data_IF_339479704431
#
_entry.id   IF_339479704431
#
_cell.length_a   1.000
_cell.length_b   1.000
_cell.length_c   1.000
_cell.angle_alpha   90.00
_cell.angle_beta   90.00
_cell.angle_gamma   90.00
#
_symmetry.space_group_name_H-M   'P 1'
#
loop_
_entity.id
_entity.type
_entity.pdbx_description
1 polymer ?
#
# COMPACT_ATOMS: atom_id res chain seq x y z
N UNK A 1 -2.77 -16.95 3.03
CA UNK A 1 -3.78 -17.15 2.14
C UNK A 1 -4.80 -17.03 2.41
N UNK A 2 -5.93 -16.42 2.10
CA UNK A 2 -7.31 -16.26 2.88
C UNK A 2 -7.87 -17.01 3.38
N UNK A 3 -7.70 -17.10 4.39
CA UNK A 3 -9.00 -18.10 5.50
C UNK A 3 -9.77 -17.36 5.71
N UNK A 4 -10.88 -18.26 5.25
CA UNK A 4 -12.26 -18.28 4.96
C UNK A 4 -13.28 -18.52 4.11
N UNK A 5 -14.86 -18.83 4.05
CA UNK A 5 -15.71 -19.58 3.08
C UNK A 5 -15.54 -19.09 1.93
N UNK A 6 -14.31 -18.11 1.61
CA UNK A 6 -14.44 -17.67 -0.01
C UNK A 6 -15.36 -16.86 -1.03
N UNK A 7 -16.48 -16.42 -0.21
CA UNK A 7 -17.62 -15.81 0.10
C UNK A 7 -17.48 -14.46 0.69
N UNK A 8 -17.06 -12.79 0.37
CA UNK A 8 -17.25 -11.95 0.69
C UNK A 8 -18.56 -11.42 0.76
N UNK A 9 -18.94 -10.68 2.13
CA UNK A 9 -20.37 -10.32 2.62
C UNK A 9 -20.60 -8.94 1.33
N UNK A 10 -21.72 -8.20 1.34
CA UNK A 10 -22.36 -7.28 0.58
C UNK A 10 -21.15 -6.18 1.81
N UNK A 11 -20.60 -4.97 1.01
CA UNK A 11 -19.55 -4.16 1.52
C UNK A 11 -20.68 -2.89 1.72
N UNK A 12 -21.22 -2.31 2.59
CA UNK A 12 -21.80 -1.11 2.29
C UNK A 12 -20.92 0.28 2.58
N UNK A 13 -21.27 1.18 1.46
CA UNK A 13 -20.39 2.48 1.70
C UNK A 13 -19.87 3.32 2.75
N UNK A 14 -18.84 3.42 2.72
CA UNK A 14 -18.32 4.45 4.12
C UNK A 14 -18.71 5.99 3.57
N UNK A 15 -19.11 6.92 4.12
CA UNK A 15 -19.11 8.03 3.77
C UNK A 15 -17.82 8.62 4.01
N UNK A 16 -17.19 9.26 2.63
CA UNK A 16 -15.80 9.80 3.07
C UNK A 16 -14.45 9.18 2.65
N UNK A 17 -15.22 7.80 2.14
CA UNK A 17 -14.05 6.37 1.68
C UNK A 17 -14.41 6.07 0.44
N UNK A 18 -13.20 6.12 -0.43
CA UNK A 18 -13.13 5.82 -1.92
C UNK A 18 -12.18 4.68 -2.31
N UNK A 19 -12.54 3.57 -2.87
CA UNK A 19 -11.64 2.48 -3.16
C UNK A 19 -11.47 2.66 -4.74
N UNK A 20 -9.87 2.13 -5.35
CA UNK A 20 -10.01 2.23 -6.96
C UNK A 20 -9.04 0.85 -6.64
N UNK A 21 -8.72 -0.01 -7.73
CA UNK A 21 -8.60 -1.35 -7.82
C UNK A 21 -7.73 -1.40 -9.30
N UNK A 22 -6.26 -1.82 -9.37
CA UNK A 22 -5.82 -2.24 -10.08
C UNK A 22 -5.15 -3.29 -10.50
N UNK A 23 -4.74 -3.69 -12.12
CA UNK A 23 -3.93 -4.86 -11.95
C UNK A 23 -2.71 -4.34 -13.13
N UNK A 24 -1.46 -4.58 -12.14
CA UNK A 24 -0.42 -4.12 -12.25
C UNK A 24 0.28 -5.09 -12.81
N UNK A 25 -0.26 -6.81 -12.97
CA UNK A 25 0.54 -7.58 -12.91
C UNK A 25 2.17 -8.05 -12.70
N UNK A 26 1.88 -7.70 -11.30
CA UNK A 26 2.80 -8.33 -10.09
C UNK A 26 3.58 -9.23 -9.79
N UNK A 27 2.02 -10.45 -10.03
CA UNK A 27 2.87 -11.77 -10.02
C UNK A 27 1.83 -12.39 -10.97
N UNK A 28 0.81 -12.19 -11.29
CA UNK A 28 0.26 -12.88 -12.44
C UNK A 28 -0.92 -11.36 -12.74
N UNK A 29 0.00 -11.67 -14.35
CA UNK A 29 -1.18 -10.81 -15.02
C UNK A 29 -2.70 -11.52 -15.33
N UNK A 30 -3.43 -9.78 -15.50
CA UNK A 30 -4.45 -9.97 -15.65
C UNK A 30 -5.20 -10.02 -13.91
N UNK A 31 -4.68 -9.70 -13.21
CA UNK A 31 -4.97 -10.37 -11.79
C UNK A 31 -5.12 -8.82 -11.21
N UNK A 32 -6.21 -8.51 -10.16
CA UNK A 32 -6.39 -7.13 -9.58
C UNK A 32 -5.36 -7.32 -8.24
N UNK A 33 -4.44 -6.79 -8.32
CA UNK A 33 -2.95 -6.90 -7.45
C UNK A 33 -2.77 -5.25 -7.18
N UNK A 34 -3.39 -4.36 -7.22
CA UNK A 34 -2.95 -2.91 -6.16
C UNK A 34 -4.52 -2.49 -5.68
N UNK A 35 -4.78 -2.37 -5.12
CA UNK A 35 -5.81 -1.41 -3.99
C UNK A 35 -5.26 -0.27 -3.62
N UNK A 36 -6.51 0.66 -3.71
CA UNK A 36 -6.31 2.48 -3.03
C UNK A 36 -7.29 2.96 -2.38
N UNK A 37 -6.99 2.86 -1.28
CA UNK A 37 -8.43 3.61 -0.87
C UNK A 37 -8.19 5.15 -0.21
N UNK A 38 -8.83 6.10 -0.75
CA UNK A 38 -8.46 7.88 -0.72
C UNK A 38 -10.12 7.87 0.80
N UNK A 39 -9.15 8.88 1.28
CA UNK A 39 -9.63 9.33 2.47
C UNK A 39 -10.38 10.76 2.82
N UNK A 40 -11.47 10.89 3.17
CA UNK A 40 -12.15 12.47 2.69
C UNK A 40 -11.20 13.20 3.72
N UNK A 41 -10.81 14.52 3.34
CA UNK A 41 -9.98 15.52 4.12
C UNK A 41 -10.61 15.81 5.87
N UNK A 42 -9.65 15.74 6.26
CA UNK A 42 -9.41 15.89 8.32
C UNK A 42 -9.91 14.60 8.82
N UNK A 43 -9.79 13.31 7.99
CA UNK A 43 -9.96 11.61 8.66
C UNK A 43 -8.85 11.58 9.51
N UNK A 44 -9.30 10.71 10.72
CA UNK A 44 -7.94 10.81 11.78
C UNK A 44 -7.97 8.95 11.08
N UNK A 45 -6.30 8.82 11.12
CA UNK A 45 -5.97 7.48 11.13
C UNK A 45 -5.27 6.88 12.33
N UNK A 46 -5.08 5.91 12.54
CA UNK A 46 -4.42 5.25 13.58
C UNK A 46 -4.07 3.88 13.20
N UNK A 47 -2.91 3.32 13.57
CA UNK A 47 -2.00 2.37 12.83
C UNK A 47 -1.93 1.79 13.84
N UNK A 48 -1.79 -0.23 13.97
CA UNK A 48 -0.83 -0.76 14.82
C UNK A 48 0.06 -1.43 14.07
N UNK A 49 1.53 -2.06 13.93
CA UNK A 49 2.23 -2.58 12.78
C UNK A 49 3.17 -3.46 14.06
N UNK A 50 3.44 -4.76 13.31
CA UNK A 50 4.00 -5.79 13.62
C UNK A 50 5.29 -5.25 14.05
N UNK A 51 5.40 -6.22 15.59
CA UNK A 51 6.68 -6.25 16.32
C UNK A 51 7.80 -7.13 16.17
N UNK A 52 7.53 -7.92 14.95
CA UNK A 52 8.96 -8.58 14.15
C UNK A 52 10.05 -7.66 13.62
N UNK A 53 11.20 -8.20 14.14
CA UNK A 53 12.10 -7.44 14.03
C UNK A 53 12.59 -7.44 12.81
N UNK A 54 11.86 -8.10 11.82
CA UNK A 54 12.47 -8.04 10.25
C UNK A 54 11.01 -7.38 9.79
N UNK A 55 10.86 -6.18 9.90
CA UNK A 55 9.93 -5.53 9.50
C UNK A 55 10.22 -4.73 8.17
N UNK A 56 9.42 -5.17 6.86
CA UNK A 56 8.89 -5.17 5.69
C UNK A 56 9.38 -3.37 5.55
N UNK A 57 9.83 -2.95 4.17
CA UNK A 57 10.12 -1.42 4.02
C UNK A 57 8.95 -0.86 4.14
N UNK A 58 7.53 -1.31 3.93
CA UNK A 58 6.26 -0.56 3.91
C UNK A 58 5.86 -0.56 5.18
N UNK A 59 6.16 -1.03 6.23
CA UNK A 59 5.89 -1.08 7.24
C UNK A 59 6.75 -0.02 7.79
N UNK A 60 8.05 -0.25 7.90
CA UNK A 60 9.07 0.89 8.51
C UNK A 60 8.33 2.35 7.82
N UNK A 61 8.06 2.87 6.42
CA UNK A 61 7.70 3.57 6.03
C UNK A 61 5.86 4.40 6.18
N UNK A 62 5.39 3.26 6.33
CA UNK A 62 4.04 3.41 6.79
C UNK A 62 3.63 4.14 8.58
N UNK A 63 4.65 3.85 9.23
CA UNK A 63 4.92 4.29 10.61
C UNK A 63 5.37 5.57 10.56
N UNK A 64 6.63 5.85 10.03
CA UNK A 64 7.25 7.14 9.11
C UNK A 64 6.05 8.12 9.29
N UNK A 65 5.05 7.83 7.94
CA UNK A 65 4.55 8.87 6.94
C UNK A 65 3.48 9.20 8.80
N UNK A 66 2.77 8.14 8.88
CA UNK A 66 1.69 8.33 9.95
C UNK A 66 2.00 9.10 11.52
N UNK A 67 3.15 9.00 11.40
CA UNK A 67 3.98 9.98 12.53
C UNK A 67 4.14 11.67 12.01
N UNK A 68 4.08 11.53 10.93
CA UNK A 68 4.75 12.90 9.95
C UNK A 68 3.69 13.50 9.14
N UNK A 69 2.31 13.22 9.26
CA UNK A 69 1.08 13.69 8.41
C UNK A 69 -0.02 12.86 8.78
N UNK A 70 -0.96 13.96 8.12
CA UNK A 70 -2.64 13.21 8.81
C UNK A 70 -3.22 11.95 7.41
N UNK A 71 -2.24 10.56 7.28
CA UNK A 71 -2.88 10.20 5.90
C UNK A 71 -3.70 10.72 5.23
N UNK A 72 -4.13 10.61 4.16
CA UNK A 72 -4.83 10.96 3.07
C UNK A 72 -5.14 9.70 2.13
N UNK A 73 -4.32 8.92 2.10
CA UNK A 73 -4.16 7.35 1.03
C UNK A 73 -3.52 6.33 1.96
N UNK A 74 -3.93 5.41 1.57
CA UNK A 74 -3.79 3.93 1.70
C UNK A 74 -3.07 2.83 0.19
N UNK A 75 -1.75 2.69 0.13
CA UNK A 75 -1.78 2.09 -1.33
C UNK A 75 -0.97 0.58 -0.83
N UNK A 76 -1.84 0.04 -1.52
CA UNK A 76 -1.56 -2.15 -0.93
C UNK A 76 -1.56 -2.60 -2.24
N UNK A 77 -0.12 -3.25 -2.23
CA UNK A 77 -0.04 -4.51 -3.30
C UNK A 77 -0.18 -5.49 -2.81
N UNK A 78 -0.09 -6.31 -3.69
CA UNK A 78 -0.29 -7.67 -3.26
C UNK A 78 1.13 -8.67 -4.21
N UNK A 79 1.47 -10.16 -4.17
CA UNK A 79 2.22 -10.60 -4.71
C UNK A 79 3.85 -10.41 -4.49
N UNK A 80 3.84 -9.47 -3.79
CA UNK A 80 5.16 -8.97 -3.28
C UNK A 80 5.38 -8.35 -2.38
N UNK A 81 5.69 -8.79 -1.42
CA UNK A 81 5.86 -8.51 0.31
C UNK A 81 6.91 -7.05 0.43
N UNK A 82 7.91 -7.13 -0.01
CA UNK A 82 8.55 -5.54 -0.40
C UNK A 82 9.32 -5.77 0.84
N UNK A 83 9.88 -7.15 1.02
CA UNK A 83 10.42 -7.69 3.05
C UNK A 83 11.71 -8.32 2.65
N UNK A 84 12.80 -8.07 3.64
CA UNK A 84 14.22 -8.61 2.85
C UNK A 84 14.83 -7.57 1.84
N UNK A 85 14.08 -6.52 1.43
CA UNK A 85 15.66 -6.27 0.27
C UNK A 85 15.84 -4.52 0.66
N UNK A 86 16.17 -4.70 1.62
CA UNK A 86 17.28 -3.60 1.95
C UNK A 86 16.85 -1.85 1.69
N UNK A 87 18.10 -1.25 1.71
CA UNK A 87 17.34 0.31 1.28
C UNK A 87 17.02 0.21 0.39
N UNK A 88 17.08 -0.79 -0.85
CA UNK A 88 16.36 -0.52 -2.26
C UNK A 88 14.99 -0.86 -1.87
N UNK A 89 14.17 -1.72 -1.21
CA UNK A 89 13.17 -1.74 -0.74
C UNK A 89 12.18 -0.56 -0.02
N UNK A 90 12.92 0.34 0.64
CA UNK A 90 12.19 1.13 0.77
C UNK A 90 12.41 2.91 0.09
N UNK A 91 13.69 2.55 -1.04
CA UNK A 91 13.63 3.62 -1.98
C UNK A 91 12.53 3.38 -2.68
N UNK A 92 12.21 1.85 -3.19
CA UNK A 92 11.04 1.60 -3.92
C UNK A 92 9.52 1.45 -3.62
N UNK A 93 9.54 1.48 -1.95
CA UNK A 93 7.85 1.73 -1.76
C UNK A 93 7.79 3.21 -1.70
N UNK A 94 8.53 4.47 -1.36
CA UNK A 94 9.15 5.71 -1.44
C UNK A 94 8.25 6.09 -2.84
N UNK A 95 9.05 5.33 -3.90
CA UNK A 95 8.59 6.32 -5.31
C UNK A 95 7.55 5.77 -5.43
N UNK A 96 7.00 4.54 -5.24
CA UNK A 96 5.22 4.24 -4.80
C UNK A 96 4.80 5.47 -4.51
N UNK A 97 4.86 5.32 -3.15
CA UNK A 97 4.08 6.81 -2.62
C UNK A 97 4.18 8.03 -2.85
N UNK A 98 5.36 8.28 -3.75
CA UNK A 98 5.46 9.72 -4.24
C UNK A 98 4.95 9.32 -5.75
N UNK A 99 4.54 8.50 -6.32
CA UNK A 99 4.14 8.93 -7.72
C UNK A 99 2.54 8.76 -7.46
N UNK A 100 1.89 8.05 -6.03
CA UNK A 100 0.29 8.59 -6.15
C UNK A 100 0.03 9.28 -5.53
N UNK A 101 1.13 10.12 -4.71
CA UNK A 101 1.03 11.29 -3.97
C UNK A 101 0.79 12.70 -5.37
N UNK A 102 1.76 12.72 -6.39
CA UNK A 102 1.59 13.52 -7.70
C UNK A 102 0.49 13.22 -8.02
N UNK A 103 -0.12 12.15 -8.40
CA UNK A 103 -1.54 12.21 -9.25
C UNK A 103 -2.64 12.28 -8.53
N UNK A 104 -2.46 12.48 -7.18
CA UNK A 104 -3.66 12.68 -6.06
C UNK A 104 -3.22 14.66 -5.48
N UNK A 105 -1.95 14.56 -6.14
CA UNK A 105 -2.29 16.54 -5.54
C UNK A 105 -1.76 16.45 -3.72
N UNK A 106 -0.73 15.48 -3.25
CA UNK A 106 -0.79 15.68 -1.98
C UNK A 106 0.44 15.29 -2.15
N UNK A 107 1.26 15.26 -0.79
CA UNK A 107 2.30 15.17 -0.04
C UNK A 107 3.10 13.56 0.04
N UNK A 108 3.65 12.95 -0.14
CA UNK A 108 4.04 11.43 -0.21
C UNK A 108 3.96 11.10 1.78
N UNK A 109 3.79 11.22 2.62
CA UNK A 109 3.94 11.36 4.06
C UNK A 109 2.33 10.86 3.97
N UNK A 110 1.31 11.78 3.00
CA UNK A 110 -0.02 11.75 3.19
C UNK A 110 -0.48 10.08 2.95
N UNK A 111 0.43 9.20 2.49
CA UNK A 111 -0.05 7.84 1.82
C UNK A 111 0.91 6.77 2.42
N UNK A 112 0.21 5.94 3.05
CA UNK A 112 0.94 5.07 3.63
C UNK A 112 0.83 3.59 2.88
N UNK A 113 1.84 3.15 2.86
CA UNK A 113 2.31 1.81 1.66
C UNK A 113 2.08 0.67 2.64
N UNK A 114 1.43 -0.06 2.12
CA UNK A 114 1.33 -2.00 2.59
C UNK A 114 1.62 -3.30 1.50
N UNK A 115 2.40 -3.69 1.80
CA UNK A 115 2.62 -5.11 0.64
C UNK A 115 2.58 -6.42 1.44
N UNK A 116 2.16 -7.06 0.65
CA UNK A 116 2.04 -8.85 0.56
C UNK A 116 2.64 -9.56 -0.16
N UNK A 117 3.13 -10.39 0.12
CA UNK A 117 3.59 -11.71 -0.86
C UNK A 117 5.17 -12.21 -0.78
N UNK A 118 5.72 -12.13 -1.82
CA UNK A 118 6.56 -12.52 -1.37
C UNK A 118 7.59 -12.27 -0.89
N UNK A 119 8.70 -12.66 -0.13
CA UNK A 119 9.88 -12.06 0.97
C UNK A 119 11.46 -12.23 0.12
N UNK A 120 11.82 -11.05 0.13
CA UNK A 120 13.69 -11.21 -0.88
C UNK A 120 13.02 -10.84 -2.20
N UNK A 121 11.92 -10.74 -2.92
CA UNK A 121 12.15 -9.83 -4.49
C UNK A 121 11.65 -8.50 -4.31
N UNK A 122 12.75 -7.97 -5.53
CA UNK A 122 12.49 -6.80 -5.43
C UNK A 122 11.23 -6.46 -5.93
N UNK A 123 10.92 -5.01 -5.37
CA UNK A 123 9.25 -4.45 -5.86
C UNK A 123 9.48 -3.91 -7.86
N UNK A 124 8.36 -4.38 -7.92
CA UNK A 124 8.29 -3.98 -9.84
C UNK A 124 7.47 -2.47 -9.41
N UNK A 125 8.46 -1.59 -9.19
CA UNK A 125 7.77 -0.27 -9.14
C UNK A 125 7.37 0.17 -10.42
N UNK A 126 7.97 -0.34 -11.41
CA UNK A 126 7.18 0.51 -12.66
C UNK A 126 6.13 0.01 -13.38
N UNK A 127 5.71 -0.98 -12.87
CA UNK A 127 4.72 -1.72 -13.64
C UNK A 127 3.25 -0.73 -12.59
N UNK A 128 3.81 -1.15 -10.58
CA UNK A 128 2.52 -0.48 -10.15
C UNK A 128 2.37 1.04 -9.90
N UNK A 129 3.32 1.98 -11.10
CA UNK A 129 2.94 3.41 -11.02
C UNK A 129 2.20 3.76 -12.19
N UNK A 130 2.57 2.40 -13.35
CA UNK A 130 1.75 2.47 -14.82
C UNK A 130 0.37 2.13 -14.68
N UNK A 131 -0.30 1.48 -13.98
CA UNK A 131 -1.25 0.83 -13.26
C UNK A 131 -3.08 1.52 -12.52
#
# INVERSE_FOLDING_TARGET
MAVGPGTLPDFFPVAGVKLGIASAGIKRPGRKDIVVFELASGARVAGIFTRNQFCAAPVTLSRQHLASAMPRYLLINTGNANAGTGARGMTDALRCCQALATEAGVTPEAILPFSTGVIGEPLPVDKIVSA
#
